data_IF_639070232064
#
_entry.id   IF_639070232064
#
_cell.length_a   1.000
_cell.length_b   1.000
_cell.length_c   1.000
_cell.angle_alpha   90.00
_cell.angle_beta   90.00
_cell.angle_gamma   90.00
#
_symmetry.space_group_name_H-M   'P 1'
#
loop_
_entity.id
_entity.type
_entity.pdbx_description
1 polymer ?
#
# COMPACT_ATOMS: atom_id res chain seq x y z
N UNK A 1 -56.30 23.56 -24.19
CA UNK A 1 -55.05 23.49 -24.46
C UNK A 1 -54.58 22.50 -23.25
N UNK A 2 -54.44 21.46 -23.59
CA UNK A 2 -54.21 20.01 -22.58
C UNK A 2 -52.24 20.71 -22.58
N UNK A 3 -52.11 20.11 -21.24
CA UNK A 3 -50.66 20.53 -20.77
C UNK A 3 -50.25 19.14 -20.83
N UNK A 4 -48.95 18.78 -21.63
CA UNK A 4 -48.11 17.75 -21.64
C UNK A 4 -47.43 17.16 -20.23
N UNK A 5 -47.66 16.30 -19.91
CA UNK A 5 -46.63 15.77 -18.84
C UNK A 5 -45.66 14.83 -19.56
N UNK A 6 -44.48 15.38 -19.37
CA UNK A 6 -43.13 14.80 -19.66
C UNK A 6 -42.87 14.03 -18.70
N UNK A 7 -42.76 12.56 -18.87
CA UNK A 7 -42.57 11.36 -18.27
C UNK A 7 -41.23 11.48 -18.17
N UNK A 8 -40.28 11.52 -17.02
CA UNK A 8 -38.84 11.39 -16.98
C UNK A 8 -38.89 10.59 -16.14
N UNK A 9 -38.75 9.55 -17.00
CA UNK A 9 -38.36 8.52 -16.54
C UNK A 9 -36.83 8.35 -16.31
N UNK A 10 -36.39 8.49 -15.03
CA UNK A 10 -35.04 8.35 -14.38
C UNK A 10 -34.59 7.09 -14.63
N UNK A 11 -33.75 6.94 -15.45
CA UNK A 11 -32.74 5.69 -16.00
C UNK A 11 -32.04 5.40 -14.70
N UNK A 12 -32.84 3.91 -14.16
CA UNK A 12 -32.24 3.66 -12.69
C UNK A 12 -31.01 2.59 -13.33
N UNK A 13 -30.74 1.96 -14.50
CA UNK A 13 -29.96 0.91 -15.01
C UNK A 13 -28.28 1.31 -15.11
N UNK A 14 -27.86 1.98 -14.55
CA UNK A 14 -26.50 2.27 -14.45
C UNK A 14 -25.56 2.40 -12.69
N UNK A 15 -26.35 1.90 -11.90
CA UNK A 15 -25.08 1.22 -10.77
C UNK A 15 -25.14 -0.14 -10.75
N UNK A 16 -24.07 -0.44 -11.95
CA UNK A 16 -23.51 -1.78 -11.93
C UNK A 16 -23.22 -2.39 -10.51
N UNK A 17 -24.31 -2.88 -9.88
CA UNK A 17 -24.01 -3.84 -8.77
C UNK A 17 -22.25 -4.74 -8.50
N UNK A 18 -21.55 -3.37 -7.82
CA UNK A 18 -20.44 -4.46 -7.67
C UNK A 18 -20.57 -5.75 -6.60
N UNK A 19 -21.08 -6.91 -7.30
CA UNK A 19 -21.07 -8.25 -6.71
C UNK A 19 -20.22 -8.06 -4.83
N UNK A 20 -20.59 -7.23 -4.44
CA UNK A 20 -20.56 -7.16 -2.26
C UNK A 20 -19.69 -8.79 -2.40
N UNK A 21 -18.82 -9.30 -2.86
CA UNK A 21 -18.15 -10.60 -2.09
C UNK A 21 -18.62 -10.64 -0.31
N UNK A 22 -19.34 -11.59 -0.50
CA UNK A 22 -19.91 -12.12 1.42
C UNK A 22 -18.95 -12.88 1.72
N UNK A 23 -17.88 -12.20 2.81
CA UNK A 23 -17.18 -12.62 3.35
C UNK A 23 -17.36 -14.16 4.61
N UNK A 24 -17.91 -15.00 3.93
CA UNK A 24 -18.11 -16.17 4.55
C UNK A 24 -17.38 -17.20 5.24
N UNK A 25 -16.29 -17.19 4.83
CA UNK A 25 -15.08 -18.19 5.16
C UNK A 25 -13.74 -17.15 5.47
N UNK A 26 -12.86 -18.04 5.51
CA UNK A 26 -11.34 -17.17 5.86
C UNK A 26 -10.79 -17.40 4.84
N UNK A 27 -11.19 -18.02 3.84
CA UNK A 27 -10.35 -18.18 2.44
C UNK A 27 -11.07 -17.08 1.64
N UNK A 28 -12.40 -16.06 2.08
CA UNK A 28 -12.91 -15.39 1.29
C UNK A 28 -12.09 -13.68 1.91
N UNK A 29 -12.07 -14.08 3.23
CA UNK A 29 -11.09 -13.05 3.93
C UNK A 29 -9.83 -12.88 3.34
N UNK A 30 -9.17 -14.39 2.98
CA UNK A 30 -8.21 -13.77 2.65
C UNK A 30 -7.74 -13.31 1.25
N UNK A 31 -8.74 -13.87 0.23
CA UNK A 31 -8.76 -13.18 -0.37
C UNK A 31 -8.77 -11.74 -1.13
N UNK A 32 -9.66 -11.27 -0.19
CA UNK A 32 -9.73 -9.75 -0.64
C UNK A 32 -8.79 -8.94 0.23
N UNK A 33 -8.10 -9.51 1.88
CA UNK A 33 -7.10 -9.21 2.34
C UNK A 33 -5.60 -8.84 1.12
N UNK A 34 -5.61 -10.12 0.36
CA UNK A 34 -4.48 -10.42 -0.68
C UNK A 34 -4.93 -8.91 -1.89
N UNK A 35 -6.38 -8.84 -1.98
CA UNK A 35 -6.45 -8.01 -3.01
C UNK A 35 -6.22 -6.55 -2.34
N UNK A 36 -6.58 -6.20 -1.33
CA UNK A 36 -6.11 -4.46 -1.05
C UNK A 36 -4.69 -4.84 -0.53
N UNK A 37 -3.62 -5.36 -0.53
CA UNK A 37 -2.68 -5.31 -0.36
C UNK A 37 -1.76 -5.07 -1.52
N UNK A 38 -2.60 -5.83 -2.79
CA UNK A 38 -2.48 -5.55 -3.93
C UNK A 38 -2.55 -4.29 -4.45
N UNK A 39 -3.54 -3.85 -4.13
CA UNK A 39 -3.76 -2.00 -4.32
C UNK A 39 -2.99 -1.58 -3.46
N UNK A 40 -2.38 -1.32 -2.33
CA UNK A 40 -1.37 -0.56 -1.86
C UNK A 40 -0.33 -0.48 -2.07
N UNK A 41 0.47 -1.83 -2.51
CA UNK A 41 1.61 -1.96 -3.76
C UNK A 41 1.54 -1.25 -4.92
N UNK A 42 0.50 -1.53 -5.27
CA UNK A 42 0.37 -0.72 -6.90
C UNK A 42 -0.01 0.72 -6.65
N UNK A 43 -0.42 1.50 -5.59
CA UNK A 43 0.11 2.84 -5.46
C UNK A 43 1.02 2.77 -4.75
N UNK A 44 2.12 2.30 -4.02
CA UNK A 44 3.37 2.50 -3.44
C UNK A 44 3.96 3.00 -4.42
N UNK A 45 4.02 1.74 -5.79
CA UNK A 45 5.06 2.09 -6.88
C UNK A 45 5.03 3.36 -7.49
N UNK A 46 3.61 4.32 -7.45
CA UNK A 46 3.55 5.43 -7.79
C UNK A 46 4.20 6.20 -7.02
N UNK A 47 3.88 6.04 -5.57
CA UNK A 47 4.18 7.15 -4.70
C UNK A 47 5.70 7.03 -4.24
N UNK A 48 6.40 6.20 -3.97
CA UNK A 48 7.81 6.17 -4.10
C UNK A 48 8.45 7.29 -4.88
N UNK A 49 8.67 7.29 -6.14
CA UNK A 49 9.61 8.43 -6.87
C UNK A 49 9.31 9.46 -6.53
N UNK A 50 8.22 9.86 -6.09
CA UNK A 50 7.86 11.10 -5.62
C UNK A 50 8.96 11.07 -3.80
N UNK A 51 8.63 10.33 -3.15
CA UNK A 51 9.50 10.59 -2.51
C UNK A 51 10.75 10.55 -2.02
N UNK A 52 11.04 9.58 -3.21
CA UNK A 52 12.76 9.27 -3.46
C UNK A 52 13.09 10.90 -4.33
N UNK A 53 12.26 12.09 -4.57
CA UNK A 53 12.84 12.99 -5.03
C UNK A 53 12.57 13.96 -4.56
N UNK A 54 11.67 14.00 -3.45
CA UNK A 54 11.31 14.65 -2.51
C UNK A 54 12.30 14.79 -1.68
N UNK A 55 13.37 14.07 -1.17
CA UNK A 55 14.03 13.14 -0.42
C UNK A 55 15.32 14.67 -0.60
N UNK A 56 16.14 14.91 0.53
CA UNK A 56 17.57 15.79 0.75
C UNK A 56 18.59 15.09 0.55
N UNK A 57 18.92 14.19 1.26
CA UNK A 57 20.02 13.04 1.77
C UNK A 57 20.08 11.94 0.90
N UNK A 58 21.12 11.64 -0.09
CA UNK A 58 21.51 10.49 -0.91
C UNK A 58 20.85 9.19 -0.37
N UNK A 59 21.25 8.93 0.95
CA UNK A 59 21.58 8.01 1.43
C UNK A 59 19.48 7.35 1.78
N UNK A 60 18.51 8.37 1.98
CA UNK A 60 17.53 8.29 2.28
C UNK A 60 16.80 8.53 0.70
N UNK A 61 16.97 8.90 -0.51
CA UNK A 61 17.00 8.58 -1.92
C UNK A 61 17.29 7.64 -2.08
N UNK A 62 18.49 6.62 -1.95
CA UNK A 62 18.58 5.15 -2.39
C UNK A 62 17.31 4.54 -1.56
N UNK A 63 17.37 4.96 -0.30
CA UNK A 63 16.46 3.77 0.20
C UNK A 63 15.16 3.72 -0.11
N UNK A 64 14.75 4.73 -0.60
CA UNK A 64 13.44 4.86 -1.44
C UNK A 64 13.48 4.12 -2.83
N UNK A 65 14.32 4.47 -3.10
CA UNK A 65 14.82 4.05 -4.78
C UNK A 65 15.11 2.46 -5.15
N UNK A 66 15.68 1.72 -3.94
CA UNK A 66 15.78 0.20 -3.39
C UNK A 66 14.38 -0.06 -3.05
N UNK A 67 13.74 0.51 -2.22
CA UNK A 67 12.47 0.03 -1.63
C UNK A 67 11.52 0.22 -3.16
N UNK A 68 11.49 0.90 -4.36
CA UNK A 68 10.33 0.94 -5.05
C UNK A 68 10.62 -0.52 -5.88
N UNK A 69 11.80 -0.99 -6.20
CA UNK A 69 12.30 -2.61 -6.91
C UNK A 69 11.35 -3.49 -5.84
N UNK A 70 11.87 -3.70 -4.55
CA UNK A 70 10.99 -4.46 -3.91
C UNK A 70 9.58 -3.90 -4.23
N UNK A 71 8.80 -3.10 -3.68
CA UNK A 71 7.19 -3.17 -4.19
C UNK A 71 7.22 -3.45 -5.35
N UNK A 72 7.38 -3.37 -6.22
CA UNK A 72 7.04 -3.61 -7.47
C UNK A 72 7.29 -5.34 -7.59
N UNK A 73 8.05 -6.21 -6.91
CA UNK A 73 8.42 -7.13 -6.66
C UNK A 73 6.95 -8.18 -6.15
N UNK A 74 6.87 -7.66 -4.49
CA UNK A 74 5.97 -7.71 -3.78
C UNK A 74 4.42 -7.50 -4.76
N UNK A 75 3.91 -6.84 -5.62
CA UNK A 75 3.05 -6.42 -6.40
C UNK A 75 3.19 -8.02 -7.18
N UNK A 76 4.02 -8.25 -7.78
CA UNK A 76 4.11 -9.53 -8.72
C UNK A 76 3.99 -10.52 -8.24
N UNK A 77 4.62 -11.02 -6.69
CA UNK A 77 4.29 -11.89 -5.84
C UNK A 77 2.57 -12.33 -5.40
N UNK A 78 2.24 -11.15 -5.07
CA UNK A 78 0.52 -11.06 -4.92
C UNK A 78 -0.17 -11.65 -6.53
N UNK A 79 0.20 -10.75 -7.56
CA UNK A 79 -0.76 -11.43 -8.87
C UNK A 79 0.01 -12.79 -9.04
N UNK A 80 0.87 -13.49 -8.65
CA UNK A 80 0.72 -14.82 -8.39
C UNK A 80 0.15 -15.53 -7.99
N UNK A 81 -0.16 -14.92 -6.28
CA UNK A 81 -0.92 -15.63 -5.38
C UNK A 81 -2.75 -15.55 -6.16
N UNK A 82 -2.81 -14.59 -6.54
CA UNK A 82 -4.23 -14.18 -7.05
C UNK A 82 -4.35 -15.16 -8.37
N UNK A 83 -3.50 -15.49 -9.04
CA UNK A 83 -3.70 -16.43 -10.58
C UNK A 83 -3.26 -17.84 -9.67
N UNK A 84 -2.66 -18.17 -8.43
CA UNK A 84 -3.08 -19.73 -7.92
C UNK A 84 -4.41 -19.55 -7.63
N UNK A 85 -4.83 -18.62 -6.95
CA UNK A 85 -6.55 -18.83 -6.00
C UNK A 85 -7.54 -18.61 -7.34
N UNK A 86 -6.74 -18.62 -8.55
CA UNK A 86 -7.65 -18.16 -9.91
C UNK A 86 -8.64 -17.04 -10.00
N UNK A 87 -8.04 -15.77 -9.00
CA UNK A 87 -9.09 -14.57 -9.16
C UNK A 87 -7.95 -13.20 -9.23
N UNK A 88 -8.66 -12.78 -10.01
CA UNK A 88 -8.20 -11.10 -10.46
C UNK A 88 -7.63 -10.48 -8.96
N UNK A 89 -6.46 -10.33 -9.22
CA UNK A 89 -5.98 -8.96 -8.02
C UNK A 89 -6.52 -8.05 -7.90
N UNK A 90 -7.53 -6.92 -8.84
CA UNK A 90 -8.15 -5.48 -9.36
C UNK A 90 -9.12 -6.09 -9.01
N UNK A 91 -10.09 -4.85 -8.55
CA UNK A 91 -11.41 -4.88 -8.09
C UNK A 91 -11.49 -3.99 -6.47
N UNK A 92 -10.25 -4.21 -5.74
CA UNK A 92 -10.18 -3.51 -4.24
C UNK A 92 -9.21 -1.84 -4.40
N UNK A 93 -9.92 -1.05 -3.86
CA UNK A 93 -9.13 0.06 -3.43
C UNK A 93 -8.81 0.26 -1.97
N UNK A 94 -7.34 -0.06 -1.72
CA UNK A 94 -6.81 0.47 -0.53
C UNK A 94 -7.06 1.57 0.09
N UNK A 95 -8.01 2.08 0.79
CA UNK A 95 -8.13 3.17 1.27
C UNK A 95 -6.99 3.41 2.20
N UNK A 96 -6.90 2.77 3.26
CA UNK A 96 -6.02 2.74 4.30
C UNK A 96 -4.49 3.60 3.62
N UNK A 97 -4.14 2.96 2.73
CA UNK A 97 -2.60 2.96 2.09
C UNK A 97 -2.90 4.36 1.04
N UNK A 98 -4.59 4.64 0.67
CA UNK A 98 -4.01 5.86 -0.40
C UNK A 98 -4.39 7.36 1.15
N UNK A 99 -4.48 6.95 1.82
CA UNK A 99 -4.62 8.09 3.38
C UNK A 99 -3.06 8.32 3.73
N UNK A 100 -2.20 7.35 3.58
CA UNK A 100 -0.93 7.41 4.48
C UNK A 100 -0.21 8.05 3.13
N UNK A 101 -0.53 7.48 1.98
CA UNK A 101 -0.09 8.34 1.13
C UNK A 101 0.03 9.66 1.02
N UNK A 102 -1.44 10.39 0.98
CA UNK A 102 -1.91 11.53 0.84
C UNK A 102 -1.15 12.39 2.05
N UNK A 103 -1.22 12.04 3.47
CA UNK A 103 -0.18 12.39 4.39
C UNK A 103 1.24 12.72 4.24
N UNK A 104 1.38 11.89 3.17
CA UNK A 104 3.02 11.90 2.63
C UNK A 104 3.11 13.22 1.57
N UNK A 105 1.88 13.46 0.70
CA UNK A 105 2.41 14.13 -0.29
C UNK A 105 1.81 15.51 0.50
N UNK A 106 0.84 15.82 1.19
CA UNK A 106 0.85 17.35 2.17
C UNK A 106 2.23 17.32 2.58
N UNK A 107 2.72 16.72 3.20
CA UNK A 107 3.78 16.51 4.25
C UNK A 107 4.91 17.35 3.01
N UNK A 108 5.31 16.86 1.86
CA UNK A 108 6.19 17.31 0.78
C UNK A 108 5.60 18.93 0.05
N UNK A 109 4.20 19.14 0.48
CA UNK A 109 3.88 20.38 -0.10
C UNK A 109 3.95 21.72 0.79
N UNK A 110 3.99 21.26 2.33
CA UNK A 110 4.24 22.17 3.20
C UNK A 110 5.65 22.98 3.32
N UNK A 111 6.44 22.85 2.72
CA UNK A 111 7.54 23.75 2.29
C UNK A 111 8.72 23.46 3.32
N UNK A 112 8.55 22.38 4.59
CA UNK A 112 9.60 22.33 5.43
C UNK A 112 11.20 22.50 4.94
N UNK A 113 11.92 23.25 5.95
CA UNK A 113 13.46 22.59 5.84
C UNK A 113 13.83 21.46 5.17
N UNK A 114 14.60 21.38 4.69
CA UNK A 114 15.32 19.93 4.08
C UNK A 114 15.56 18.76 4.92
N UNK A 115 16.30 19.00 5.63
CA UNK A 115 16.28 18.06 7.07
C UNK A 115 15.31 17.74 7.43
N UNK A 116 14.41 18.80 8.22
CA UNK A 116 12.98 18.57 8.49
C UNK A 116 12.01 17.79 7.65
N UNK A 117 12.04 18.33 6.46
CA UNK A 117 11.62 16.86 5.32
C UNK A 117 11.78 15.34 5.31
N UNK A 118 13.49 15.55 5.59
CA UNK A 118 13.76 14.37 5.25
C UNK A 118 13.40 13.60 6.71
N UNK A 119 13.82 13.81 8.09
CA UNK A 119 13.22 13.22 8.90
C UNK A 119 11.17 12.91 9.18
N UNK A 120 10.71 13.99 8.21
CA UNK A 120 9.50 13.58 8.17
C UNK A 120 9.25 12.94 7.31
N UNK A 121 9.57 12.89 6.33
CA UNK A 121 9.27 11.51 4.68
C UNK A 121 9.62 9.95 5.63
N UNK A 122 10.56 10.00 6.59
CA UNK A 122 11.32 8.66 7.15
C UNK A 122 10.10 8.24 7.75
N UNK A 123 9.35 9.22 9.00
CA UNK A 123 8.07 9.10 9.79
C UNK A 123 6.91 8.39 8.62
N UNK A 124 6.39 9.12 7.23
CA UNK A 124 5.20 8.60 6.71
C UNK A 124 5.72 7.25 6.17
N UNK A 125 7.01 6.98 5.57
CA UNK A 125 7.33 5.72 5.45
C UNK A 125 7.31 5.18 6.43
N UNK A 126 7.62 4.91 7.69
CA UNK A 126 7.41 3.85 8.44
C UNK A 126 6.11 3.76 8.82
N UNK A 127 5.26 4.49 8.78
CA UNK A 127 3.66 4.16 8.54
C UNK A 127 3.44 3.31 7.68
N UNK A 128 3.70 3.10 6.95
CA UNK A 128 3.35 2.39 5.39
C UNK A 128 3.49 1.24 5.75
N UNK A 129 5.28 1.06 5.97
CA UNK A 129 5.96 -0.17 6.51
C UNK A 129 5.31 -1.15 7.53
N UNK A 130 4.75 -0.24 8.24
CA UNK A 130 3.98 -0.76 9.82
C UNK A 130 2.57 -1.46 9.27
N UNK A 131 2.21 -0.90 8.41
CA UNK A 131 0.60 -1.18 7.82
C UNK A 131 1.12 -2.22 7.22
N UNK A 132 2.30 -2.44 6.07
CA UNK A 132 2.28 -3.64 4.86
C UNK A 132 2.64 -5.05 5.74
N UNK A 133 3.81 -4.74 7.13
CA UNK A 133 3.99 -5.27 7.96
C UNK A 133 2.78 -6.37 8.49
N UNK A 134 2.10 -5.56 8.83
CA UNK A 134 0.21 -6.08 10.23
C UNK A 134 -0.48 -6.79 9.05
N UNK A 135 -0.36 -6.59 7.54
CA UNK A 135 -0.95 -6.82 6.43
C UNK A 135 -0.51 -8.24 6.41
N UNK A 136 1.01 -8.25 6.03
CA UNK A 136 1.35 -9.30 5.11
C UNK A 136 1.45 -10.76 6.37
N UNK A 137 2.00 -9.84 7.54
CA UNK A 137 1.69 -11.43 8.78
C UNK A 137 0.06 -11.67 9.12
N UNK A 138 -0.56 -10.76 8.47
CA UNK A 138 -1.86 -11.71 8.42
C UNK A 138 -2.25 -12.46 7.80
N UNK A 139 -2.49 -12.07 6.28
CA UNK A 139 -2.57 -13.00 5.42
C UNK A 139 -1.58 -13.97 5.07
N UNK A 140 0.07 -14.28 5.82
CA UNK A 140 0.33 -15.50 6.05
C UNK A 140 0.19 -16.11 6.41
N UNK A 141 -0.94 -15.44 8.31
CA UNK A 141 -1.10 -16.52 8.76
C UNK A 141 -2.38 -17.53 8.37
N UNK A 142 -3.29 -16.41 7.78
CA UNK A 142 -4.36 -16.78 7.00
C UNK A 142 -4.01 -18.12 6.00
N UNK A 143 -2.94 -17.99 5.16
CA UNK A 143 -2.42 -18.66 4.08
C UNK A 143 -1.82 -20.21 4.52
N UNK A 144 -1.48 -20.44 5.80
CA UNK A 144 -0.80 -21.48 6.52
C UNK A 144 -1.92 -22.05 7.13
N UNK A 145 -2.96 -21.52 7.68
CA UNK A 145 -4.36 -22.25 8.23
C UNK A 145 -5.23 -22.61 7.08
N UNK A 146 -5.39 -22.09 5.90
CA UNK A 146 -5.84 -22.74 4.80
C UNK A 146 -5.02 -24.18 3.82
N UNK A 147 -3.61 -24.08 4.77
CA UNK A 147 -2.86 -25.26 3.46
C UNK A 147 -1.92 -24.45 2.62
N UNK A 148 -2.30 -23.65 2.66
CA UNK A 148 -1.30 -22.82 1.52
C UNK A 148 -0.11 -22.09 1.46
N UNK A 149 0.89 -23.31 1.25
CA UNK A 149 1.97 -23.23 2.50
C UNK A 149 3.18 -22.47 1.33
N UNK A 150 2.87 -22.85 -0.17
CA UNK A 150 3.97 -21.82 -1.10
C UNK A 150 3.18 -20.94 -0.84
N UNK A 151 2.23 -19.68 -0.75
CA UNK A 151 2.02 -19.02 -0.61
C UNK A 151 2.45 -18.02 0.77
N UNK A 152 2.33 -19.16 2.11
CA UNK A 152 2.86 -18.64 2.93
C UNK A 152 3.87 -18.13 2.91
N UNK A 153 5.07 -18.88 2.61
CA UNK A 153 6.71 -18.51 2.40
C UNK A 153 6.68 -17.20 1.02
N UNK A 154 5.93 -17.30 0.18
CA UNK A 154 5.87 -15.64 -0.63
C UNK A 154 5.37 -14.38 0.32
N UNK A 155 4.69 -14.62 0.71
CA UNK A 155 4.27 -13.86 1.78
C UNK A 155 5.10 -13.16 3.33
N UNK A 156 6.22 -14.52 3.84
CA UNK A 156 7.06 -14.32 4.50
C UNK A 156 7.90 -13.87 4.18
N UNK A 157 8.82 -13.98 2.70
CA UNK A 157 9.14 -13.32 1.82
C UNK A 157 9.10 -11.45 1.80
N UNK A 158 7.73 -11.10 1.51
CA UNK A 158 7.38 -9.76 1.80
C UNK A 158 7.84 -9.31 3.17
N UNK A 159 7.17 -9.81 3.78
CA UNK A 159 7.30 -9.37 5.42
C UNK A 159 8.84 -9.00 5.72
N UNK A 160 9.23 -9.61 5.43
CA UNK A 160 10.66 -10.00 5.95
C UNK A 160 11.57 -9.03 5.19
N UNK A 161 11.59 -8.58 4.05
CA UNK A 161 11.69 -6.98 3.14
C UNK A 161 10.82 -5.87 3.60
N UNK A 162 9.87 -5.77 4.14
CA UNK A 162 9.25 -4.80 4.97
C UNK A 162 9.54 -4.51 6.21
N UNK A 163 10.20 -5.25 6.83
CA UNK A 163 10.76 -5.27 8.33
C UNK A 163 12.35 -5.26 8.01
N UNK A 164 13.16 -5.50 6.85
CA UNK A 164 14.50 -4.82 6.86
C UNK A 164 14.24 -3.17 5.96
N UNK A 165 13.19 -2.63 5.78
CA UNK A 165 12.88 -1.38 5.00
C UNK A 165 12.55 -0.61 6.55
N UNK A 166 11.52 -0.73 7.28
CA UNK A 166 11.85 -0.28 8.34
C UNK A 166 12.98 -0.22 9.52
N UNK A 167 13.76 -0.83 9.33
CA UNK A 167 14.86 -1.23 10.31
C UNK A 167 15.78 -0.44 9.67
N UNK A 168 15.94 0.39 8.30
CA UNK A 168 17.18 0.76 7.50
C UNK A 168 16.61 2.28 7.84
N UNK A 169 15.01 3.04 7.38
CA UNK A 169 14.49 3.90 7.80
C UNK A 169 15.05 4.37 9.54
N UNK A 170 15.03 3.83 10.20
CA UNK A 170 15.57 4.08 11.63
C UNK A 170 16.48 4.30 11.42
N UNK A 171 18.04 3.30 11.08
CA UNK A 171 18.77 3.56 11.00
C UNK A 171 19.54 5.05 10.41
N UNK A 172 18.39 5.41 9.43
CA UNK A 172 19.13 6.48 8.80
C UNK A 172 18.26 7.81 9.61
N UNK A 173 17.19 7.68 10.67
CA UNK A 173 16.75 8.57 11.21
C UNK A 173 18.02 8.99 12.54
N UNK A 174 18.16 7.95 13.36
CA UNK A 174 19.21 8.07 14.06
C UNK A 174 21.00 8.30 14.00
N UNK A 175 21.02 7.83 12.70
CA UNK A 175 22.61 7.93 12.26
C UNK A 175 22.79 9.24 12.40
N UNK A 176 21.85 10.39 11.70
CA UNK A 176 21.97 11.76 11.35
C UNK A 176 20.81 12.45 10.74
N UNK A 177 19.66 11.93 10.03
CA UNK A 177 18.60 12.33 9.74
C UNK A 177 17.99 13.61 11.00
N UNK A 178 18.01 12.95 11.89
CA UNK A 178 17.36 13.45 13.03
C UNK A 178 17.74 14.31 13.87
N UNK A 179 19.33 14.72 13.89
CA UNK A 179 19.77 15.06 14.59
C UNK A 179 19.97 16.50 14.03
N UNK A 180 20.37 16.36 12.55
CA UNK A 180 20.34 17.86 11.55
C UNK A 180 18.80 18.56 11.54
N UNK A 181 17.78 17.62 11.37
CA UNK A 181 16.64 18.44 11.57
C UNK A 181 16.45 19.24 12.66
N UNK A 182 17.31 18.99 14.10
CA UNK A 182 16.89 19.33 15.87
C UNK A 182 17.66 20.67 15.64
N UNK A 183 18.72 21.27 14.71
CA UNK A 183 19.55 22.18 14.72
C UNK A 183 18.91 23.39 14.22
#
# INVERSE_FOLDING_TARGET
MPVSHVDERIDTDHYREEAIMELQTLKDLYVEEIKDLYSAEKMLVKALPKMAKAANTPELQQAFRKHLKQTAEHAARLEQICQELGVSPRGKKCVGMEALIEEGNELIKEGADPDVLDAGLISKAQHVEHYEIAGYGTVRTYARELGFEKQANLLQQTLDEEGETDHLLTELAESGINVEAGV
#
